data_IF_209178774795
#
_entry.id   IF_209178774795
#
_cell.length_a   1.000
_cell.length_b   1.000
_cell.length_c   1.000
_cell.angle_alpha   90.00
_cell.angle_beta   90.00
_cell.angle_gamma   90.00
#
_symmetry.space_group_name_H-M   'P 1'
#
loop_
_entity.id
_entity.type
_entity.pdbx_description
1 polymer ?
#
# COMPACT_ATOMS: atom_id res chain seq x y z
N UNK A 1 11.78 18.02 1.67
CA UNK A 1 12.31 16.79 3.22
C UNK A 1 13.85 16.03 2.00
N UNK A 2 14.87 15.96 2.64
CA UNK A 2 15.86 15.00 1.60
C UNK A 2 15.22 13.74 1.50
N UNK A 3 14.89 13.15 0.36
CA UNK A 3 14.32 11.69 -0.09
C UNK A 3 15.32 10.97 0.11
N UNK A 4 16.56 11.00 1.15
CA UNK A 4 17.76 10.11 0.73
C UNK A 4 17.43 8.29 0.70
N UNK A 5 18.12 7.81 -0.11
CA UNK A 5 18.31 5.87 -0.79
C UNK A 5 18.71 5.72 0.78
N UNK A 6 19.61 6.60 1.65
CA UNK A 6 20.99 6.82 2.83
C UNK A 6 20.36 6.17 4.45
N UNK A 7 18.59 6.06 4.25
CA UNK A 7 17.81 6.25 4.95
C UNK A 7 16.98 4.63 5.27
N UNK A 8 17.56 4.02 4.87
CA UNK A 8 16.89 2.16 4.50
C UNK A 8 16.89 1.34 5.90
N UNK A 9 17.81 1.95 7.08
CA UNK A 9 17.81 1.02 8.56
C UNK A 9 17.22 2.22 9.18
N UNK A 10 16.71 3.14 8.84
CA UNK A 10 15.92 4.08 10.00
C UNK A 10 14.57 4.38 9.14
N UNK A 11 13.50 3.89 9.67
CA UNK A 11 12.00 4.14 9.46
C UNK A 11 11.43 5.05 10.61
N UNK A 12 10.36 5.66 9.93
CA UNK A 12 9.37 6.17 10.36
C UNK A 12 8.62 5.42 11.49
N UNK A 13 8.10 5.66 12.48
CA UNK A 13 6.83 4.57 13.35
C UNK A 13 5.71 5.53 13.23
N UNK A 14 5.11 4.57 11.83
CA UNK A 14 3.84 5.50 11.25
C UNK A 14 2.57 4.73 12.39
N UNK A 15 3.00 4.23 13.65
CA UNK A 15 1.82 4.38 14.46
C UNK A 15 1.49 5.57 15.23
N UNK A 16 2.58 6.16 15.24
CA UNK A 16 2.88 7.61 15.79
C UNK A 16 2.13 8.48 15.07
N UNK A 17 2.04 8.38 13.73
CA UNK A 17 1.61 9.31 12.78
C UNK A 17 0.24 9.63 12.77
N UNK A 18 -0.51 10.16 12.68
CA UNK A 18 -0.52 11.64 12.14
C UNK A 18 0.39 12.84 13.47
N UNK A 19 0.42 12.38 14.52
CA UNK A 19 0.17 13.61 15.99
C UNK A 19 1.75 13.32 16.17
N UNK A 20 2.71 12.11 16.12
CA UNK A 20 4.08 12.35 16.42
C UNK A 20 5.22 11.67 15.43
N UNK A 21 6.16 12.40 15.15
CA UNK A 21 7.13 12.14 13.87
C UNK A 21 8.42 12.02 14.42
N UNK A 22 8.43 10.14 14.52
CA UNK A 22 9.78 9.46 15.36
C UNK A 22 10.46 8.71 14.19
N UNK A 23 11.72 8.61 14.03
CA UNK A 23 12.53 7.59 12.76
C UNK A 23 13.11 6.78 14.30
N UNK A 24 12.78 5.40 13.65
CA UNK A 24 13.38 4.27 14.57
C UNK A 24 14.81 4.14 13.77
N UNK A 25 15.72 3.48 14.02
CA UNK A 25 16.92 2.52 13.86
C UNK A 25 16.48 0.76 13.85
N UNK A 26 16.37 0.17 12.70
CA UNK A 26 16.44 -1.36 12.88
C UNK A 26 18.20 -1.97 12.87
N UNK A 27 18.16 -2.50 14.04
CA UNK A 27 19.90 -2.88 14.43
C UNK A 27 20.01 -4.53 13.97
N UNK A 28 18.78 -5.19 13.75
CA UNK A 28 18.78 -6.49 13.16
C UNK A 28 17.69 -6.95 12.94
N UNK A 29 17.68 -7.95 11.77
CA UNK A 29 16.72 -8.50 11.17
C UNK A 29 15.19 -8.72 12.01
N UNK A 30 15.18 -9.10 13.14
CA UNK A 30 14.27 -8.67 14.44
C UNK A 30 13.38 -7.68 14.25
N UNK A 31 14.13 -6.70 14.24
CA UNK A 31 13.89 -5.50 14.76
C UNK A 31 12.83 -5.37 13.25
N UNK A 32 13.21 -5.79 12.09
CA UNK A 32 12.69 -5.79 10.98
C UNK A 32 11.18 -6.06 11.29
N UNK A 33 11.08 -7.30 11.33
CA UNK A 33 10.07 -8.19 11.70
C UNK A 33 8.95 -7.49 12.56
N UNK A 34 9.34 -7.40 13.69
CA UNK A 34 8.61 -6.74 14.75
C UNK A 34 7.91 -5.25 14.25
N UNK A 35 8.99 -4.69 13.20
CA UNK A 35 7.67 -3.65 12.89
C UNK A 35 7.13 -3.85 12.03
N UNK A 36 7.33 -4.45 11.07
CA UNK A 36 5.89 -5.17 10.00
C UNK A 36 5.26 -5.56 10.77
N UNK A 37 5.29 -6.34 11.64
CA UNK A 37 3.73 -6.98 12.34
C UNK A 37 3.31 -6.02 13.42
N UNK A 38 3.82 -4.94 14.16
CA UNK A 38 3.27 -3.88 14.53
C UNK A 38 2.68 -2.69 13.84
N UNK A 39 3.22 -3.19 12.90
CA UNK A 39 2.64 -1.87 11.64
C UNK A 39 3.54 -0.24 11.72
N UNK A 40 4.40 -0.92 12.21
CA UNK A 40 5.35 0.73 12.28
C UNK A 40 5.96 0.88 11.08
N UNK A 41 5.72 -0.17 10.27
CA UNK A 41 5.88 -0.14 8.75
C UNK A 41 4.95 -0.99 8.28
N UNK A 42 4.30 -0.45 7.23
CA UNK A 42 2.84 -0.78 6.81
C UNK A 42 3.05 -0.38 5.09
N UNK A 43 2.07 -0.94 4.42
CA UNK A 43 1.75 -0.59 3.05
C UNK A 43 2.99 -1.81 1.98
N UNK A 44 1.74 -2.50 1.00
CA UNK A 44 2.81 -3.84 0.39
C UNK A 44 3.69 -3.57 -0.51
N UNK A 45 4.40 -2.73 -0.97
CA UNK A 45 5.28 -2.45 -1.36
C UNK A 45 6.23 -2.15 -0.10
N UNK A 46 6.47 -1.24 0.97
CA UNK A 46 6.99 -0.76 1.97
C UNK A 46 7.53 -2.20 2.25
N UNK A 47 6.35 -3.21 3.01
CA UNK A 47 6.99 -3.90 3.69
C UNK A 47 7.59 -5.19 3.02
N UNK A 48 7.70 -5.08 1.57
CA UNK A 48 8.49 -6.09 0.63
C UNK A 48 9.98 -5.47 0.68
N UNK A 49 10.03 -3.91 0.54
CA UNK A 49 11.44 -3.31 0.79
C UNK A 49 12.18 -3.55 2.40
N UNK A 50 11.28 -3.19 3.50
CA UNK A 50 11.62 -3.52 4.44
C UNK A 50 11.90 -5.35 4.87
N UNK A 51 11.83 -6.49 4.44
CA UNK A 51 12.25 -7.86 3.99
C UNK A 51 13.14 -7.85 3.43
N UNK A 52 13.02 -7.01 2.22
CA UNK A 52 14.64 -6.67 1.63
C UNK A 52 15.50 -6.79 2.95
N UNK A 53 16.01 -5.61 3.40
CA UNK A 53 16.53 -5.32 4.25
C UNK A 53 16.91 -5.94 5.43
N UNK A 54 15.59 -6.71 5.86
CA UNK A 54 15.87 -7.44 7.21
C UNK A 54 16.46 -8.47 6.56
N UNK A 55 16.72 -9.15 5.33
CA UNK A 55 17.38 -10.28 5.01
C UNK A 55 18.85 -9.63 4.92
N UNK A 56 19.20 -8.21 4.48
CA UNK A 56 20.50 -8.08 4.61
C UNK A 56 21.21 -7.72 6.18
N UNK A 57 20.36 -7.26 7.24
CA UNK A 57 20.47 -7.49 8.22
C UNK A 57 21.23 -9.17 9.30
N UNK A 58 19.86 -10.02 8.63
CA UNK A 58 20.45 -11.23 8.72
C UNK A 58 21.66 -12.02 7.83
N UNK A 59 22.04 -11.83 7.01
CA UNK A 59 23.33 -12.02 6.56
C UNK A 59 24.25 -11.12 7.07
N UNK A 60 24.42 -9.85 7.31
CA UNK A 60 25.12 -9.66 8.11
C UNK A 60 25.53 -9.97 9.49
N UNK A 61 24.47 -10.51 10.62
CA UNK A 61 24.41 -11.66 11.72
C UNK A 61 25.36 -12.51 11.49
N UNK A 62 24.78 -13.75 10.28
CA UNK A 62 25.64 -14.96 9.81
C UNK A 62 25.13 -14.78 8.52
N UNK A 63 26.32 -15.43 7.53
CA UNK A 63 25.65 -15.54 6.04
C UNK A 63 25.32 -17.25 5.93
N UNK A 64 25.60 -17.77 6.43
CA UNK A 64 25.19 -19.30 6.54
C UNK A 64 24.47 -19.79 5.60
N UNK A 65 23.61 -20.93 5.26
CA UNK A 65 22.81 -21.02 4.66
C UNK A 65 21.45 -21.77 5.67
N UNK A 66 21.73 -21.99 6.68
CA UNK A 66 21.01 -22.19 7.86
C UNK A 66 20.27 -21.22 8.48
N UNK A 67 20.79 -20.42 9.72
CA UNK A 67 20.66 -19.11 10.09
C UNK A 67 20.08 -18.14 8.65
N UNK A 68 20.52 -18.27 7.43
CA UNK A 68 19.74 -17.33 6.35
C UNK A 68 18.31 -17.52 6.05
N UNK A 69 18.33 -19.33 5.66
CA UNK A 69 16.37 -19.69 5.61
C UNK A 69 15.74 -19.33 6.84
N UNK A 70 16.34 -19.45 7.96
CA UNK A 70 15.58 -19.58 9.45
C UNK A 70 15.12 -18.07 9.66
N UNK A 71 16.47 -17.10 8.93
CA UNK A 71 15.39 -15.85 9.32
C UNK A 71 14.53 -15.43 7.96
N UNK A 72 14.82 -15.64 6.91
CA UNK A 72 14.33 -15.56 6.36
C UNK A 72 12.61 -16.21 6.00
N UNK A 73 12.30 -17.51 6.56
CA UNK A 73 11.31 -17.81 7.12
C UNK A 73 10.32 -16.70 7.88
N UNK A 74 11.14 -16.48 8.95
CA UNK A 74 10.37 -15.58 9.68
C UNK A 74 10.34 -14.17 9.47
N UNK A 75 11.16 -13.70 8.76
CA UNK A 75 10.40 -12.66 8.05
C UNK A 75 9.41 -12.92 6.94
N UNK A 76 9.16 -13.54 5.90
CA UNK A 76 8.18 -13.82 5.40
C UNK A 76 7.22 -14.66 5.94
N UNK A 77 7.07 -14.94 7.77
CA UNK A 77 5.82 -15.33 8.29
C UNK A 77 5.23 -14.03 9.04
N UNK A 78 5.86 -12.66 8.97
CA UNK A 78 5.93 -11.55 9.98
C UNK A 78 4.03 -10.61 9.48
N UNK A 79 4.05 -11.30 8.00
CA UNK A 79 2.67 -11.01 7.35
C UNK A 79 2.51 -11.98 6.30
N UNK A 80 1.88 -12.79 6.62
CA UNK A 80 1.32 -14.03 5.35
C UNK A 80 0.71 -13.44 4.30
N UNK A 81 0.13 -12.80 4.77
CA UNK A 81 -0.86 -12.19 3.51
C UNK A 81 -0.09 -11.15 2.25
N UNK A 82 0.69 -10.60 2.94
CA UNK A 82 1.69 -9.88 2.61
C UNK A 82 2.28 -10.40 0.96
N UNK A 83 1.82 -10.21 -0.38
CA UNK A 83 2.57 -10.92 -1.34
C UNK A 83 3.87 -10.25 -1.86
N UNK A 84 3.92 -8.67 -1.73
CA UNK A 84 5.54 -8.22 -1.77
C UNK A 84 6.23 -8.67 -1.02
N UNK A 85 6.21 -8.67 0.33
CA UNK A 85 7.04 -9.71 1.32
C UNK A 85 7.80 -10.73 0.77
N UNK A 86 6.70 -11.74 0.41
CA UNK A 86 6.98 -13.29 0.06
C UNK A 86 8.02 -12.73 -1.01
N UNK A 87 7.83 -11.73 -2.22
CA UNK A 87 8.27 -11.46 -3.29
C UNK A 87 9.71 -11.25 -2.62
N UNK A 88 9.96 -10.20 -2.48
CA UNK A 88 11.24 -9.78 -1.87
C UNK A 88 12.06 -10.47 -1.55
N UNK A 89 11.69 -10.89 -0.40
CA UNK A 89 12.57 -12.50 0.12
C UNK A 89 13.04 -13.28 -0.34
N UNK A 90 12.24 -13.60 -1.14
CA UNK A 90 12.27 -14.93 -2.33
C UNK A 90 13.41 -14.79 -3.44
N UNK A 91 13.15 -13.13 -4.19
CA UNK A 91 14.48 -12.50 -4.69
C UNK A 91 15.53 -12.93 -4.24
N UNK A 92 15.98 -11.79 -2.87
CA UNK A 92 17.01 -11.95 -2.28
C UNK A 92 17.51 -13.24 -1.90
N UNK A 93 16.84 -14.73 -1.50
CA UNK A 93 17.34 -15.61 -1.54
C UNK A 93 17.86 -16.47 -2.91
N UNK A 94 17.08 -16.16 -3.76
CA UNK A 94 18.20 -16.27 -5.15
C UNK A 94 18.87 -16.22 -5.69
N UNK A 95 19.24 -14.81 -5.44
CA UNK A 95 20.18 -13.95 -5.99
C UNK A 95 21.67 -14.48 -4.79
N UNK A 96 21.22 -15.17 -3.35
CA UNK A 96 22.22 -14.86 -2.04
C UNK A 96 22.83 -16.90 -2.30
N UNK A 97 21.86 -17.56 -2.01
CA UNK A 97 22.02 -18.79 -1.77
C UNK A 97 23.70 -19.39 -2.78
N UNK A 98 22.84 -19.08 -3.88
CA UNK A 98 24.38 -19.90 -5.03
C UNK A 98 25.97 -19.03 -5.05
N UNK A 99 26.11 -18.10 -4.37
CA UNK A 99 27.18 -17.21 -3.13
C UNK A 99 27.24 -17.87 -2.39
N UNK A 100 29.27 -17.92 -2.43
CA UNK A 100 30.26 -18.30 -1.71
C UNK A 100 29.49 -17.37 -0.18
N UNK A 101 29.56 -17.45 1.12
CA UNK A 101 28.94 -16.65 2.42
C UNK A 101 29.52 -15.66 2.41
N UNK A 102 31.13 -15.46 2.16
CA UNK A 102 31.90 -14.14 2.59
C UNK A 102 31.35 -13.12 1.27
N UNK A 103 30.87 -13.73 0.49
CA UNK A 103 30.16 -12.55 -0.68
C UNK A 103 28.82 -12.37 -0.82
N UNK A 104 28.22 -13.16 0.20
CA UNK A 104 26.45 -12.86 0.18
C UNK A 104 26.14 -11.15 1.04
N UNK A 105 27.18 -10.26 1.98
CA UNK A 105 26.58 -8.99 2.38
C UNK A 105 26.86 -8.14 1.45
N UNK A 106 27.75 -8.13 0.79
CA UNK A 106 27.98 -7.38 -0.49
C UNK A 106 27.34 -7.06 -1.47
N UNK A 107 26.61 -8.31 -1.71
CA UNK A 107 25.42 -8.38 -2.71
C UNK A 107 24.05 -8.50 -2.45
N UNK A 108 23.98 -8.33 -0.72
CA UNK A 108 22.48 -8.33 -0.51
C UNK A 108 22.14 -6.84 -0.56
N UNK A 109 23.19 -5.79 0.29
CA UNK A 109 22.84 -4.72 0.46
C UNK A 109 22.91 -4.07 -1.19
N UNK A 110 23.91 -4.71 -2.41
CA UNK A 110 23.19 -4.20 -4.23
C UNK A 110 21.77 -4.18 -3.67
N UNK A 111 21.17 -5.81 -4.02
CA UNK A 111 20.31 -6.25 -4.51
C UNK A 111 18.72 -5.67 -3.38
N UNK A 112 19.40 -4.99 -2.16
CA UNK A 112 17.87 -4.76 -1.70
C UNK A 112 18.52 -3.02 -1.83
N UNK A 113 19.85 -2.09 -1.96
CA UNK A 113 19.50 -1.01 -2.54
C UNK A 113 18.65 -0.87 -4.07
N UNK A 114 19.12 -1.76 -4.80
CA UNK A 114 18.26 -1.75 -6.19
C UNK A 114 16.95 -2.04 -5.95
N UNK A 115 16.28 -2.84 -5.16
CA UNK A 115 14.90 -3.31 -5.25
C UNK A 115 14.51 -1.65 -4.61
N UNK A 116 14.92 -1.07 -3.77
CA UNK A 116 14.78 0.07 -3.18
C UNK A 116 14.21 1.40 -4.03
N UNK A 117 15.20 1.28 -5.14
CA UNK A 117 14.95 2.45 -6.54
C UNK A 117 14.09 1.94 -7.22
N UNK A 118 14.35 0.81 -7.74
CA UNK A 118 12.82 -0.05 -8.55
C UNK A 118 11.46 -0.08 -8.07
N UNK A 119 11.37 0.30 -6.52
CA UNK A 119 10.13 0.66 -5.98
C UNK A 119 9.86 2.39 -6.06
N UNK A 120 11.05 2.97 -5.68
CA UNK A 120 11.01 4.45 -6.01
C UNK A 120 9.98 4.80 -7.92
N UNK A 121 10.69 4.39 -8.87
CA UNK A 121 10.65 4.61 -9.95
C UNK A 121 9.89 3.65 -10.70
N UNK A 122 9.23 2.62 -9.86
CA UNK A 122 7.70 2.13 -9.89
C UNK A 122 6.77 3.19 -9.61
N UNK A 123 6.90 3.66 -8.74
CA UNK A 123 5.77 5.21 -8.02
C UNK A 123 5.59 6.09 -8.71
N UNK A 124 6.80 6.10 -8.86
CA UNK A 124 6.82 7.37 -9.98
C UNK A 124 5.98 7.33 -11.34
N UNK A 125 6.87 6.11 -11.74
CA UNK A 125 5.74 5.52 -13.19
C UNK A 125 4.35 5.75 -13.44
N UNK A 126 4.17 4.84 -11.92
CA UNK A 126 2.15 5.05 -11.56
C UNK A 126 1.96 6.15 -11.95
N UNK A 127 2.28 7.04 -10.94
CA UNK A 127 1.94 8.86 -10.77
C UNK A 127 1.91 9.72 -12.16
N UNK A 128 2.88 8.82 -13.51
CA UNK A 128 2.77 9.62 -14.45
C UNK A 128 1.52 9.13 -15.25
N UNK A 129 1.52 7.97 -15.57
CA UNK A 129 0.47 7.36 -16.22
C UNK A 129 -1.03 7.64 -15.32
N UNK A 130 -0.88 7.37 -14.09
CA UNK A 130 -2.22 7.90 -13.91
C UNK A 130 -2.33 9.18 -13.74
N UNK A 131 -1.87 10.29 -13.99
CA UNK A 131 -2.02 11.98 -14.20
C UNK A 131 -3.02 12.46 -15.27
N UNK A 132 -2.46 11.66 -15.89
CA UNK A 132 -3.24 11.67 -17.39
C UNK A 132 -4.77 11.93 -16.96
N UNK A 133 -5.73 10.32 -16.45
CA UNK A 133 -6.88 10.48 -16.15
C UNK A 133 -7.50 11.67 -15.37
N UNK A 134 -6.49 12.24 -14.26
CA UNK A 134 -6.83 13.57 -13.64
C UNK A 134 -7.11 14.97 -14.57
N UNK A 135 -6.09 14.90 -15.51
CA UNK A 135 -5.81 16.04 -16.33
C UNK A 135 -7.27 15.94 -17.95
N UNK A 136 -7.27 14.33 -17.87
CA UNK A 136 -8.72 14.47 -18.95
C UNK A 136 -9.56 14.45 -18.41
N UNK A 137 -9.93 14.51 -17.03
CA UNK A 137 -11.64 14.71 -16.13
C UNK A 137 -11.61 16.28 -15.99
N UNK A 138 -10.12 16.91 -15.50
CA UNK A 138 -10.15 17.99 -15.62
C UNK A 138 -10.76 19.02 -16.72
N UNK A 139 -10.25 18.83 -18.22
CA UNK A 139 -10.58 18.85 -19.39
C UNK A 139 -11.97 19.05 -19.68
N UNK A 140 -12.64 17.86 -19.54
CA UNK A 140 -13.85 17.93 -19.70
C UNK A 140 -14.84 18.58 -18.49
N UNK A 141 -14.67 18.74 -17.45
CA UNK A 141 -15.42 18.67 -16.21
C UNK A 141 -15.34 20.72 -16.36
N UNK A 142 -14.22 21.46 -16.50
CA UNK A 142 -13.28 22.28 -16.09
C UNK A 142 -13.71 23.17 -14.95
N UNK A 143 -13.79 22.35 -14.17
CA UNK A 143 -13.60 22.40 -12.52
C UNK A 143 -12.86 21.64 -11.67
N UNK A 144 -12.01 22.00 -10.91
CA UNK A 144 -11.45 20.85 -10.09
C UNK A 144 -11.96 19.80 -10.32
N UNK A 145 -11.16 18.82 -9.71
CA UNK A 145 -11.90 17.47 -10.07
C UNK A 145 -11.50 16.69 -8.80
N UNK A 146 -12.50 16.04 -7.89
CA UNK A 146 -13.23 16.18 -6.92
C UNK A 146 -12.25 14.28 -6.67
N UNK A 147 -11.70 13.67 -6.07
CA UNK A 147 -11.32 12.43 -6.26
C UNK A 147 -11.53 12.13 -4.91
N UNK A 148 -11.86 10.87 -4.61
CA UNK A 148 -12.56 10.23 -3.76
C UNK A 148 -11.32 9.32 -3.26
N UNK A 149 -10.95 8.78 -2.56
CA UNK A 149 -9.50 7.95 -1.96
C UNK A 149 -9.83 7.12 -0.61
N UNK A 150 -9.52 5.76 -0.15
CA UNK A 150 -9.41 5.04 0.65
C UNK A 150 -8.20 4.37 0.98
N UNK A 151 -8.17 4.03 2.65
CA UNK A 151 -7.09 3.77 3.16
C UNK A 151 -5.47 4.78 3.01
N UNK A 152 -4.25 4.07 3.12
CA UNK A 152 -3.56 5.32 2.60
C UNK A 152 -2.08 4.24 1.64
N UNK A 153 -2.09 5.04 0.55
CA UNK A 153 -1.21 4.62 -0.62
C UNK A 153 -0.72 5.87 -1.01
N UNK A 154 -0.18 6.41 -0.47
CA UNK A 154 0.77 7.27 -0.60
C UNK A 154 2.54 6.97 -0.10
N UNK A 155 3.42 8.33 -0.28
CA UNK A 155 4.66 7.27 0.13
C UNK A 155 5.04 7.00 1.70
N UNK A 156 3.98 6.89 2.24
CA UNK A 156 4.20 6.03 3.54
C UNK A 156 3.71 4.94 3.19
N UNK A 157 3.34 4.61 1.85
CA UNK A 157 3.37 3.11 2.34
C UNK A 157 4.12 2.20 0.79
N UNK A 158 5.02 3.11 0.31
CA UNK A 158 5.87 2.54 -0.53
C UNK A 158 7.44 3.34 0.43
N UNK A 159 8.43 3.22 -0.84
CA UNK A 159 9.92 3.94 -0.14
C UNK A 159 9.19 5.27 -0.75
N UNK A 160 8.48 5.88 -1.86
CA UNK A 160 8.42 7.64 -2.16
C UNK A 160 7.80 7.05 -2.96
N UNK A 161 6.95 8.24 -3.73
CA UNK A 161 5.41 8.51 -4.30
C UNK A 161 4.50 7.92 -3.86
N UNK A 162 4.37 6.63 -3.48
CA UNK A 162 3.10 6.05 -2.97
C UNK A 162 2.82 5.26 -4.28
N UNK A 163 0.99 5.16 -4.52
CA UNK A 163 0.75 4.06 -5.52
C UNK A 163 -0.39 5.08 -6.19
N UNK A 164 -1.77 5.11 -4.95
CA UNK A 164 -3.11 5.52 -5.29
C UNK A 164 -2.43 6.86 -5.42
N UNK A 165 -1.90 7.50 -4.45
CA UNK A 165 -2.15 9.11 -4.03
C UNK A 165 -0.49 9.70 -5.16
N UNK A 166 0.25 9.18 -5.71
CA UNK A 166 1.21 9.20 -7.26
C UNK A 166 1.09 10.03 -7.92
N UNK A 167 -0.58 9.39 -9.08
CA UNK A 167 -1.23 10.45 -9.85
C UNK A 167 -1.48 11.83 -9.41
N UNK A 168 -2.22 11.79 -7.81
CA UNK A 168 -2.62 13.06 -7.20
C UNK A 168 -1.77 14.13 -7.03
N UNK A 169 -0.36 13.43 -6.93
CA UNK A 169 0.48 14.44 -6.51
C UNK A 169 1.34 14.99 -7.98
N UNK A 170 1.29 13.95 -8.73
CA UNK A 170 1.74 14.23 -9.87
C UNK A 170 1.03 15.16 -11.41
N UNK A 171 -0.64 15.69 -10.66
CA UNK A 171 -1.66 16.00 -11.59
C UNK A 171 -1.64 17.47 -10.62
N UNK A 172 -1.37 17.43 -9.40
CA UNK A 172 -0.82 18.48 -8.82
C UNK A 172 0.28 19.71 -9.34
N UNK A 173 1.20 18.63 -9.41
CA UNK A 173 2.62 19.47 -9.53
C UNK A 173 2.46 19.96 -10.70
N UNK A 174 1.60 19.39 -11.73
CA UNK A 174 1.32 19.91 -13.14
C UNK A 174 0.08 21.26 -12.96
N UNK A 175 0.04 21.36 -12.26
CA UNK A 175 -0.98 22.54 -12.19
C UNK A 175 -2.49 22.16 -12.06
N UNK A 176 -2.69 20.71 -12.34
CA UNK A 176 -4.31 20.50 -12.67
C UNK A 176 -4.89 20.39 -11.11
N UNK A 177 -6.35 21.47 -10.89
CA UNK A 177 -6.69 22.13 -10.01
C UNK A 177 -7.55 20.71 -9.50
N UNK A 178 -7.81 20.31 -8.55
CA UNK A 178 -7.66 18.97 -7.69
C UNK A 178 -8.43 19.24 -6.46
N UNK A 179 -9.71 18.13 -6.09
CA UNK A 179 -9.66 18.11 -4.55
C UNK A 179 -9.58 16.97 -3.58
N UNK A 180 -9.03 16.07 -2.58
CA UNK A 180 -9.27 14.79 -2.34
C UNK A 180 -10.14 14.78 -1.51
N UNK A 181 -11.18 13.96 -1.48
CA UNK A 181 -12.23 13.45 -0.40
C UNK A 181 -11.64 11.95 -0.09
N UNK A 182 -10.74 12.01 1.69
CA UNK A 182 -10.00 10.99 2.09
C UNK A 182 -11.10 10.42 3.66
N UNK A 183 -11.27 9.21 2.82
CA UNK A 183 -12.14 8.47 3.91
C UNK A 183 -10.91 7.58 5.29
N UNK A 184 -11.86 8.07 6.60
CA UNK A 184 -11.21 7.80 7.60
C UNK A 184 -10.27 6.42 7.89
N UNK A 185 -11.50 5.59 6.96
CA UNK A 185 -10.70 4.18 6.93
C UNK A 185 -10.49 3.40 8.31
N UNK A 186 -12.00 3.29 8.99
CA UNK A 186 -11.88 2.84 10.55
C UNK A 186 -11.63 0.90 10.21
N UNK A 187 -10.63 0.26 10.89
CA UNK A 187 -10.83 0.63 12.44
C UNK A 187 -9.66 1.22 12.67
N UNK A 188 -8.78 1.30 12.08
CA UNK A 188 -6.91 1.98 11.48
C UNK A 188 -7.03 3.51 11.62
N UNK A 189 -7.90 3.91 10.75
CA UNK A 189 -7.88 4.85 10.20
C UNK A 189 -6.89 5.66 9.75
N UNK A 190 -6.06 4.73 8.48
CA UNK A 190 -5.00 5.14 7.90
C UNK A 190 -5.23 6.17 7.21
N UNK A 191 -6.77 6.90 6.45
CA UNK A 191 -6.69 7.99 5.88
C UNK A 191 -6.59 8.86 6.76
N UNK A 192 -6.20 9.25 7.92
CA UNK A 192 -5.59 10.27 8.61
C UNK A 192 -3.99 10.37 8.37
N UNK A 193 -3.39 9.12 7.68
CA UNK A 193 -2.22 8.71 6.86
C UNK A 193 -2.12 9.81 5.79
N UNK A 194 -3.03 9.38 4.93
CA UNK A 194 -3.31 10.19 3.78
C UNK A 194 -3.81 11.45 3.97
N UNK A 195 -4.58 12.27 4.83
CA UNK A 195 -4.67 13.48 4.85
C UNK A 195 -3.56 13.56 5.58
N UNK A 196 -2.92 13.45 6.39
CA UNK A 196 -1.39 14.10 6.85
C UNK A 196 -0.11 14.36 5.76
N UNK A 197 -0.12 13.59 4.75
CA UNK A 197 0.72 13.50 3.50
C UNK A 197 0.29 14.35 2.47
N UNK A 198 -1.15 14.58 2.34
CA UNK A 198 -1.31 15.23 1.60
C UNK A 198 -1.14 17.13 1.62
N UNK A 199 -1.20 16.95 3.27
CA UNK A 199 -1.05 18.07 3.89
C UNK A 199 0.32 18.91 3.63
N UNK A 200 1.05 17.57 3.78
CA UNK A 200 2.66 18.17 3.53
C UNK A 200 3.37 18.45 2.28
N UNK A 201 1.83 17.89 1.04
CA UNK A 201 2.06 18.47 -0.01
C UNK A 201 1.82 19.19 -0.34
N UNK A 202 0.57 20.14 0.29
CA UNK A 202 -0.30 21.26 -0.35
C UNK A 202 -1.33 20.94 -1.09
N UNK A 203 -1.99 19.85 -1.11
CA UNK A 203 -2.91 19.30 -1.82
C UNK A 203 -4.30 19.41 -1.30
N UNK A 204 -5.08 20.18 -2.05
CA UNK A 204 -6.70 20.38 -1.07
C UNK A 204 -7.13 18.64 -0.50
N UNK A 205 -7.47 18.95 0.72
CA UNK A 205 -8.01 17.41 0.78
C UNK A 205 -9.48 17.59 1.81
N UNK A 206 -10.15 16.67 2.27
CA UNK A 206 -11.11 16.60 2.89
C UNK A 206 -11.18 14.97 3.99
N UNK A 207 -11.05 15.16 5.17
CA UNK A 207 -11.40 13.19 5.35
C UNK A 207 -12.82 13.91 6.15
N UNK A 208 -13.67 12.37 5.42
CA UNK A 208 -14.60 11.94 5.40
C UNK A 208 -14.86 10.69 6.73
N UNK A 209 -15.89 10.57 6.86
CA UNK A 209 -16.64 9.72 7.65
C UNK A 209 -16.67 8.37 6.75
N UNK A 210 -16.09 6.83 6.70
CA UNK A 210 -16.48 6.10 5.56
C UNK A 210 -17.80 5.99 4.57
N UNK A 211 -18.82 5.88 5.40
CA UNK A 211 -19.88 5.78 4.94
C UNK A 211 -20.57 7.32 4.39
N UNK A 212 -19.57 8.23 4.07
CA UNK A 212 -19.71 9.38 3.56
C UNK A 212 -19.65 9.72 2.38
N UNK A 213 -18.72 8.46 1.94
CA UNK A 213 -18.03 8.74 0.23
C UNK A 213 -19.45 8.04 -0.65
N UNK A 214 -20.41 7.23 -0.56
CA UNK A 214 -21.88 6.97 -1.53
C UNK A 214 -22.38 8.33 -1.23
N UNK A 215 -22.75 9.07 -0.36
CA UNK A 215 -23.40 10.06 -0.44
C UNK A 215 -23.29 10.86 -1.29
N UNK A 216 -21.50 11.46 -1.25
CA UNK A 216 -20.83 12.54 -2.39
C UNK A 216 -20.67 11.90 -3.86
N UNK A 217 -20.80 10.59 -3.68
CA UNK A 217 -20.90 9.97 -5.01
C UNK A 217 -22.65 10.36 -5.62
N UNK A 218 -23.45 9.93 -5.13
CA UNK A 218 -25.27 10.48 -5.33
C UNK A 218 -25.52 11.82 -5.50
N UNK A 219 -24.56 12.85 -5.03
CA UNK A 219 -24.58 14.09 -5.02
C UNK A 219 -23.79 14.67 -6.45
N UNK A 220 -22.44 14.13 -7.06
CA UNK A 220 -22.03 14.29 -7.88
C UNK A 220 -20.72 14.94 -7.55
N UNK A 221 -20.50 14.85 -6.83
CA UNK A 221 -19.37 15.81 -5.51
C UNK A 221 -18.18 14.75 -5.40
N UNK A 222 -18.12 13.81 -6.37
CA UNK A 222 -17.03 12.80 -6.56
C UNK A 222 -17.25 12.60 -8.16
N UNK A 223 -15.96 12.96 -8.67
CA UNK A 223 -15.39 13.28 -10.51
C UNK A 223 -14.82 11.13 -10.64
N UNK A 224 -13.95 10.43 -9.57
CA UNK A 224 -12.76 9.83 -9.74
C UNK A 224 -13.15 8.97 -8.39
N UNK A 225 -12.68 7.70 -8.66
CA UNK A 225 -12.10 7.31 -7.30
C UNK A 225 -10.99 6.44 -7.92
N UNK A 226 -9.94 6.45 -6.56
CA UNK A 226 -8.56 5.75 -6.71
C UNK A 226 -7.97 5.46 -5.52
N UNK A 227 -7.56 4.02 -5.68
CA UNK A 227 -7.69 3.46 -4.44
C UNK A 227 -6.35 2.39 -4.30
N UNK A 228 -5.23 2.14 -3.64
CA UNK A 228 -4.00 1.05 -3.28
C UNK A 228 -5.20 -0.16 -3.81
N UNK A 229 -3.68 -1.32 -3.85
CA UNK A 229 -4.09 -3.04 -3.88
C UNK A 229 -3.01 -3.38 -2.95
N UNK A 230 -3.65 -4.57 -2.04
CA UNK A 230 -2.87 -5.05 -1.08
C UNK A 230 -2.08 -6.83 -2.03
N UNK A 231 -3.66 -6.92 -3.20
CA UNK A 231 -3.44 -8.66 -3.79
C UNK A 231 -4.10 -8.05 -4.55
N UNK A 232 -3.53 -8.14 -6.19
CA UNK A 232 -4.38 -8.05 -7.07
C UNK A 232 -4.43 -9.71 -8.07
N UNK A 233 -5.90 -10.54 -8.07
CA UNK A 233 -5.60 -11.89 -8.73
C UNK A 233 -4.86 -11.33 -10.49
N UNK A 234 -4.70 -12.29 -11.11
CA UNK A 234 -4.24 -12.71 -12.54
C UNK A 234 -5.77 -12.22 -13.18
N UNK A 235 -6.89 -12.26 -12.63
CA UNK A 235 -8.34 -11.62 -13.59
C UNK A 235 -8.48 -10.12 -13.51
N UNK A 236 -7.36 -9.64 -12.71
CA UNK A 236 -8.08 -8.23 -12.27
C UNK A 236 -8.95 -7.85 -10.75
N UNK A 237 -9.43 -9.51 -10.14
CA UNK A 237 -9.97 -9.03 -9.08
C UNK A 237 -9.09 -8.46 -8.17
N UNK A 238 -9.30 -7.36 -7.22
CA UNK A 238 -9.03 -6.55 -6.26
C UNK A 238 -8.61 -6.71 -4.52
N UNK A 239 -8.19 -7.24 -3.78
CA UNK A 239 -8.13 -7.40 -2.42
C UNK A 239 -7.69 -6.07 -1.70
N UNK A 240 -8.33 -5.16 -1.40
CA UNK A 240 -7.68 -4.21 -0.42
C UNK A 240 -8.01 -3.64 0.82
N UNK A 241 -8.00 -2.70 1.34
CA UNK A 241 -8.28 -2.15 2.73
C UNK A 241 -9.96 -2.45 2.93
N UNK A 242 -10.56 -3.24 3.71
CA UNK A 242 -11.88 -2.84 4.37
C UNK A 242 -12.71 -1.97 3.75
N UNK A 243 -13.36 -1.75 3.04
CA UNK A 243 -14.66 -0.61 2.72
C UNK A 243 -14.35 -0.20 1.09
N UNK A 244 -13.26 -1.12 0.67
CA UNK A 244 -12.76 -0.63 -0.94
C UNK A 244 -14.15 -1.06 -1.69
N UNK A 245 -14.81 -2.77 -1.76
CA UNK A 245 -15.85 -3.09 -2.17
C UNK A 245 -16.95 -2.15 -2.05
N UNK A 246 -17.10 -1.43 -0.90
CA UNK A 246 -18.35 -0.82 -1.23
C UNK A 246 -17.86 1.19 -1.73
N UNK A 247 -16.79 1.54 -1.66
CA UNK A 247 -16.67 2.61 -2.93
C UNK A 247 -16.88 2.19 -4.40
N UNK A 248 -16.10 0.74 -4.76
CA UNK A 248 -17.05 0.06 -5.78
C UNK A 248 -17.90 -0.06 -6.61
N UNK A 249 -18.74 -0.17 -5.54
CA UNK A 249 -20.30 -0.49 -5.42
C UNK A 249 -21.06 0.97 -5.57
N UNK A 250 -20.44 1.88 -4.98
CA UNK A 250 -21.34 3.44 -5.02
C UNK A 250 -20.61 4.07 -6.42
N UNK A 251 -19.54 3.58 -6.25
CA UNK A 251 -19.29 4.18 -7.88
C UNK A 251 -19.56 3.85 -8.95
N UNK A 252 -20.12 2.21 -9.21
CA UNK A 252 -20.33 1.59 -10.12
C UNK A 252 -22.12 1.78 -10.04
N UNK A 253 -22.62 2.13 -8.97
CA UNK A 253 -23.82 2.67 -8.98
C UNK A 253 -24.14 4.13 -9.86
N UNK A 254 -23.34 4.80 -9.32
CA UNK A 254 -23.33 6.42 -9.82
C UNK A 254 -22.66 6.93 -11.37
N UNK A 255 -21.89 5.54 -11.76
CA UNK A 255 -21.23 5.78 -13.49
C UNK A 255 -19.95 6.50 -13.34
N UNK A 256 -19.50 6.37 -12.21
CA UNK A 256 -17.96 6.75 -11.19
C UNK A 256 -17.05 6.36 -11.72
N UNK A 257 -16.04 6.51 -12.32
CA UNK A 257 -14.67 5.38 -12.95
C UNK A 257 -14.10 5.21 -11.36
N UNK A 258 -14.04 3.75 -11.26
CA UNK A 258 -12.74 3.38 -10.05
C UNK A 258 -11.84 2.86 -10.43
N UNK A 259 -10.65 3.22 -10.39
CA UNK A 259 -9.21 2.78 -10.68
C UNK A 259 -8.28 2.36 -9.41
N UNK A 260 -7.89 1.47 -9.88
CA UNK A 260 -6.65 0.79 -8.61
C UNK A 260 -5.22 1.19 -9.50
N UNK A 261 -4.00 1.42 -8.24
CA UNK A 261 -3.15 2.25 -8.66
C UNK A 261 -2.29 0.67 -8.07
N UNK A 262 -1.39 0.57 -8.32
CA UNK A 262 -0.33 -0.36 -7.97
C UNK A 262 0.79 -1.09 -8.75
N UNK A 263 2.05 -0.79 -7.82
CA UNK A 263 3.11 -1.92 -8.84
C UNK A 263 2.28 -3.25 -9.22
N UNK A 264 3.23 -3.67 -10.81
CA UNK A 264 3.01 -4.86 -11.39
C UNK A 264 3.35 -5.98 -10.12
N UNK A 265 4.43 -5.44 -9.38
CA UNK A 265 4.87 -6.76 -8.05
C UNK A 265 3.84 -7.71 -7.26
N UNK A 266 2.47 -6.78 -7.17
CA UNK A 266 1.15 -6.71 -6.25
C UNK A 266 -0.13 -7.70 -7.12
N UNK A 267 0.48 -7.60 -8.61
CA UNK A 267 -0.84 -9.01 -9.29
C UNK A 267 0.01 -10.43 -8.55
N UNK A 268 -0.85 -11.33 -7.94
CA UNK A 268 -0.59 -12.88 -8.04
C UNK A 268 -1.12 -13.28 -8.92
N UNK A 269 -0.32 -13.79 -9.80
CA UNK A 269 -0.37 -14.45 -11.07
C UNK A 269 -1.29 -15.90 -10.98
N UNK A 270 -0.74 -16.19 -9.68
CA UNK A 270 -1.26 -17.69 -9.43
C UNK A 270 -2.53 -17.82 -8.77
N UNK A 271 -3.25 -16.91 -9.21
CA UNK A 271 -4.47 -16.47 -8.24
C UNK A 271 -5.61 -15.94 -9.22
N UNK A 272 -7.03 -16.32 -9.56
CA UNK A 272 -8.36 -16.39 -10.61
C UNK A 272 -9.05 -15.61 -10.20
N UNK A 273 -9.60 -16.25 -8.49
CA UNK A 273 -10.61 -15.89 -8.10
C UNK A 273 -10.82 -15.14 -6.64
N UNK A 274 -10.63 -14.10 -6.81
CA UNK A 274 -10.32 -13.01 -5.55
C UNK A 274 -10.94 -13.47 -4.55
N UNK A 275 -12.55 -13.77 -4.63
CA UNK A 275 -13.39 -14.14 -3.61
C UNK A 275 -12.86 -15.26 -2.60
N UNK A 276 -12.58 -16.41 -3.68
CA UNK A 276 -12.42 -17.99 -2.94
C UNK A 276 -10.99 -17.97 -2.87
N UNK A 277 -9.67 -17.23 -3.35
CA UNK A 277 -8.61 -18.23 -3.34
C UNK A 277 -7.82 -16.79 -2.37
N UNK A 278 -7.73 -15.63 -1.94
CA UNK A 278 -7.62 -14.59 -1.36
C UNK A 278 -8.40 -14.88 0.01
N UNK A 279 -6.97 -14.92 0.88
CA UNK A 279 -7.21 -15.34 2.50
C UNK A 279 -7.50 -14.03 2.85
N UNK A 280 -8.61 -13.79 3.77
CA UNK A 280 -8.79 -12.44 4.22
C UNK A 280 -8.18 -12.69 5.93
N UNK A 281 -7.36 -11.91 6.23
CA UNK A 281 -6.71 -11.54 7.61
C UNK A 281 -7.70 -11.39 8.36
N UNK A 282 -8.30 -12.01 9.66
CA UNK A 282 -9.02 -11.26 10.44
C UNK A 282 -7.90 -10.95 11.76
N UNK A 283 -8.02 -9.80 11.90
CA UNK A 283 -7.13 -8.56 12.83
C UNK A 283 -7.96 -8.82 14.48
N UNK A 284 -7.04 -8.56 15.74
CA UNK A 284 -8.00 -8.11 16.95
C UNK A 284 -9.15 -7.32 16.89
N UNK A 285 -10.28 -7.96 17.39
CA UNK A 285 -11.48 -7.28 17.77
C UNK A 285 -11.30 -5.77 18.47
N UNK A 286 -10.31 -5.44 19.43
CA UNK A 286 -9.92 -4.54 19.96
C UNK A 286 -9.70 -3.25 19.01
N UNK A 287 -9.25 -3.38 17.76
CA UNK A 287 -8.74 -2.22 16.52
C UNK A 287 -10.26 -1.77 16.31
N UNK A 288 -11.52 -3.13 16.42
CA UNK A 288 -13.00 -1.88 16.35
C UNK A 288 -12.98 -0.99 17.59
N UNK A 289 -13.11 -1.92 18.93
CA UNK A 289 -13.69 -1.47 20.03
C UNK A 289 -13.23 -0.20 20.53
N UNK A 290 -12.03 -0.07 20.27
CA UNK A 290 -11.03 1.19 20.78
C UNK A 290 -10.74 2.23 19.36
N UNK A 291 -10.50 3.19 20.01
CA UNK A 291 -10.22 4.19 18.75
C UNK A 291 -8.70 4.94 19.16
N UNK A 292 -7.66 5.58 18.48
CA UNK A 292 -6.56 6.11 19.28
C UNK A 292 -6.00 7.19 18.61
N UNK A 293 -6.44 8.30 19.39
CA UNK A 293 -5.80 10.06 18.97
C UNK A 293 -5.11 10.58 20.25
N UNK A 294 -5.21 11.80 20.05
CA UNK A 294 -4.74 13.04 20.77
C UNK A 294 -5.96 13.58 21.96
N UNK A 295 -6.49 13.74 23.21
CA UNK A 295 -6.77 14.31 24.07
C UNK A 295 -6.66 15.73 23.75
N UNK A 296 -7.61 16.99 24.14
CA UNK A 296 -7.27 17.93 24.36
C UNK A 296 -5.80 19.04 24.97
N UNK A 297 -5.09 17.78 25.46
CA UNK A 297 -4.22 18.37 25.81
C UNK A 297 -2.89 18.10 24.60
N UNK A 298 -2.87 17.11 23.58
CA UNK A 298 -2.29 16.77 22.99
C UNK A 298 -1.63 15.26 22.90
N UNK A 299 -1.92 14.70 24.49
CA UNK A 299 -1.52 13.60 24.86
C UNK A 299 -2.37 12.26 24.38
N UNK A 300 -1.19 11.39 24.19
CA UNK A 300 -2.01 10.28 22.92
C UNK A 300 -2.83 9.85 24.25
N UNK A 301 -4.10 9.38 23.94
CA UNK A 301 -5.11 8.63 24.41
C UNK A 301 -5.91 7.84 23.21
N UNK A 302 -6.61 6.70 24.15
CA UNK A 302 -7.12 5.35 23.65
C UNK A 302 -8.60 5.39 23.95
N UNK A 303 -9.38 5.24 23.45
CA UNK A 303 -11.07 5.67 23.98
C UNK A 303 -11.44 4.21 23.91
N UNK A 304 -12.24 3.87 24.55
CA UNK A 304 -13.46 2.68 24.60
C UNK A 304 -14.39 3.48 23.93
N UNK A 305 -14.90 2.17 22.02
CA UNK A 305 -15.73 2.77 21.98
C UNK A 305 -17.42 2.10 22.50
N UNK A 306 -17.10 0.80 23.14
CA UNK A 306 -18.24 0.12 23.36
C UNK A 306 -18.15 -0.46 24.90
N UNK A 307 -19.07 -1.32 25.44
CA UNK A 307 -18.72 -1.92 26.50
C UNK A 307 -17.65 -3.11 26.29
N UNK A 308 -16.44 -3.42 27.28
CA UNK A 308 -15.73 -4.11 27.25
C UNK A 308 -15.84 -5.27 26.75
N UNK A 309 -17.06 -5.80 27.16
CA UNK A 309 -17.33 -7.40 26.96
C UNK A 309 -18.37 -7.47 25.52
N UNK A 310 -17.83 -6.60 24.53
CA UNK A 310 -19.21 -6.66 23.45
C UNK A 310 -17.78 -7.28 22.31
N UNK A 311 -18.59 -8.42 21.60
CA UNK A 311 -17.90 -8.98 20.63
C UNK A 311 -18.25 -7.78 19.28
N UNK A 312 -16.59 -8.27 18.43
CA UNK A 312 -16.69 -7.74 17.16
C UNK A 312 -15.91 -8.25 16.18
N UNK A 313 -16.28 -8.37 14.91
CA UNK A 313 -15.23 -8.76 13.61
C UNK A 313 -14.52 -7.38 13.32
N UNK A 314 -13.19 -7.95 13.08
CA UNK A 314 -12.59 -7.29 12.54
C UNK A 314 -11.84 -8.14 10.98
N UNK A 315 -12.37 -7.99 10.13
CA UNK A 315 -11.54 -8.47 8.49
C UNK A 315 -10.97 -7.20 8.01
N UNK A 316 -9.66 -7.58 7.58
CA UNK A 316 -8.31 -6.48 7.49
C UNK A 316 -8.90 -6.18 5.80
N UNK A 317 -9.74 -6.43 4.68
CA UNK A 317 -9.58 -6.48 3.64
C UNK A 317 -11.32 -7.15 3.42
N UNK A 318 -11.35 -6.47 1.96
CA UNK A 318 -12.62 -6.99 1.48
C UNK A 318 -11.86 -7.39 -0.24
N UNK A 319 -12.95 -8.06 -0.68
CA UNK A 319 -12.26 -8.17 -2.52
C UNK A 319 -12.94 -7.15 -3.30
N UNK A 320 -12.88 -6.54 -3.82
CA UNK A 320 -13.79 -5.91 -5.24
C UNK A 320 -13.29 -6.75 -6.36
N UNK A 321 -14.37 -7.94 -7.11
CA UNK A 321 -14.90 -8.25 -8.64
C UNK A 321 -14.38 -6.99 -9.59
N UNK A 322 -13.22 -7.87 -10.20
CA UNK A 322 -12.59 -6.69 -11.62
C UNK A 322 -13.84 -6.37 -11.78
N UNK A 323 -15.40 -6.63 -12.29
CA UNK A 323 -16.04 -5.90 -13.14
C UNK A 323 -16.58 -4.44 -12.33
N UNK A 324 -16.37 -4.21 -11.53
CA UNK A 324 -16.65 -2.63 -10.88
C UNK A 324 -15.24 -1.93 -10.85
N UNK A 325 -14.00 -2.25 -11.63
CA UNK A 325 -12.90 -1.72 -11.18
C UNK A 325 -12.72 -0.99 -13.51
N UNK A 326 -12.97 -0.04 -13.38
CA UNK A 326 -12.71 0.65 -14.85
C UNK A 326 -10.97 0.60 -15.53
N UNK A 327 -10.20 0.28 -14.57
CA UNK A 327 -8.62 0.28 -14.84
C UNK A 327 -7.67 0.20 -13.90
N UNK A 328 -6.87 -0.77 -13.94
CA UNK A 328 -5.26 -0.85 -13.21
C UNK A 328 -4.31 0.12 -13.82
N UNK A 329 -3.98 1.10 -12.59
CA UNK A 329 -2.92 1.91 -13.39
C UNK A 329 -1.52 0.97 -12.49
N UNK A 330 -0.95 0.88 -13.60
CA UNK A 330 0.55 -0.22 -13.39
C UNK A 330 1.90 1.18 -13.46
N UNK A 331 3.03 0.58 -13.72
CA UNK A 331 4.47 1.45 -13.88
C UNK A 331 4.53 1.54 -15.64
N UNK A 332 3.68 0.06 -15.52
CA UNK A 332 3.87 -0.11 -17.24
C UNK A 332 2.46 0.66 -18.07
N UNK A 333 1.58 1.29 -17.55
CA UNK A 333 0.06 2.00 -18.17
C UNK A 333 -0.84 1.40 -17.71
N UNK A 334 -2.11 2.05 -18.20
CA UNK A 334 -3.63 1.59 -17.71
C UNK A 334 -4.03 0.67 -18.45
N UNK A 335 -4.56 -0.43 -17.58
CA UNK A 335 -5.46 -1.50 -18.72
C UNK A 335 -6.26 -2.22 -17.96
N UNK A 336 -7.56 -1.95 -18.59
CA UNK A 336 -8.79 -2.77 -18.22
C UNK A 336 -8.33 -4.51 -17.35
N UNK A 337 -9.40 -4.63 -15.76
CA UNK A 337 -8.74 -5.76 -15.25
C UNK A 337 -8.05 -7.11 -16.17
N UNK A 338 -8.86 -7.33 -17.11
CA UNK A 338 -9.27 -8.36 -17.55
C UNK A 338 -8.11 -8.72 -18.67
N UNK A 339 -7.44 -8.00 -19.10
CA UNK A 339 -6.13 -7.81 -20.29
C UNK A 339 -4.93 -7.56 -19.48
N UNK A 340 -4.70 -7.89 -17.90
CA UNK A 340 -3.64 -7.98 -17.08
C UNK A 340 -2.91 -9.19 -17.73
N UNK A 341 -3.29 -10.43 -17.75
CA UNK A 341 -2.62 -11.97 -18.31
C UNK A 341 -2.05 -11.60 -19.63
N UNK A 342 -2.79 -10.56 -20.82
CA UNK A 342 -2.36 -10.65 -21.77
C UNK A 342 -1.13 -9.39 -21.84
N UNK A 343 -1.16 -8.63 -20.87
CA UNK A 343 0.03 -7.67 -20.88
C UNK A 343 1.00 -7.81 -20.22
N UNK A 344 0.98 -8.87 -19.54
CA UNK A 344 2.16 -9.01 -18.28
C UNK A 344 2.74 -10.68 -18.54
N UNK A 345 2.29 -11.29 -19.94
CA UNK A 345 2.95 -12.26 -20.11
C UNK A 345 4.25 -12.97 -19.41
N UNK A 346 5.31 -11.88 -19.51
CA UNK A 346 6.85 -12.00 -19.20
C UNK A 346 6.90 -12.41 -17.59
N UNK A 347 5.95 -11.96 -16.69
CA UNK A 347 6.06 -11.79 -15.15
C UNK A 347 5.22 -13.44 -14.98
N UNK A 348 4.49 -13.72 -16.02
CA UNK A 348 3.73 -15.43 -15.64
C UNK A 348 4.70 -16.43 -15.84
N UNK A 349 5.36 -16.02 -17.67
CA UNK A 349 6.30 -16.85 -17.54
C UNK A 349 7.30 -17.16 -16.43
N UNK A 350 7.71 -15.57 -16.14
CA UNK A 350 9.03 -15.86 -14.92
C UNK A 350 7.93 -16.19 -13.63
N UNK A 351 6.98 -16.07 -13.51
CA UNK A 351 6.59 -17.02 -12.19
C UNK A 351 5.95 -18.48 -12.69
N UNK A 352 6.22 -18.82 -13.91
CA UNK A 352 6.27 -20.51 -13.78
C UNK A 352 5.01 -21.32 -13.99
N UNK A 353 4.13 -20.33 -14.64
CA UNK A 353 3.11 -20.73 -15.33
C UNK A 353 2.74 -20.26 -17.03
#
# INVERSE_FOLDING_TARGET
>A
MSRGLGDVYKRQDQTLLPYRFEKRILSDWRDGVEAIETMRVRGAPLIGIAGAWSVVLAVKENPENGPLLAAAERIQCARPTAVNLVWAVQKMLTALLPREPSQRFDTAVKLAAQLTQEDVDTCRAIGDMGCSLIAERYQALRRPVNILTHCNAGWLATVDYGTALAPIYAAFERGTPLHVWVDETRPRNQGLLTAWELRQQGVPHTIIADNAGGQLMQKGDVDLVIVGADRITRRGDVANKIGTYLKALAAFDNDIPFFVAAPSSTIDWKLNDGKREIPIENRSAAEVLTVRGVDQTGHDASVQLAPPDEAAANPAFDVTHNRFVSGIITERGIFAPTDLATRFQDQIANAGL
#
